data_IF_745655494828
#
_entry.id   IF_745655494828
#
_cell.length_a   1.000
_cell.length_b   1.000
_cell.length_c   1.000
_cell.angle_alpha   90.00
_cell.angle_beta   90.00
_cell.angle_gamma   90.00
#
_symmetry.space_group_name_H-M   'P 1'
#
loop_
_entity.id
_entity.type
_entity.pdbx_description
1 polymer ?
#
# COMPACT_ATOMS: atom_id res chain seq x y z
N UNK A 1 -21.81 -18.68 -44.21
CA UNK A 1 -20.65 -19.13 -43.92
C UNK A 1 -19.67 -18.13 -42.82
N UNK A 2 -19.92 -17.76 -41.91
CA UNK A 2 -19.15 -16.27 -41.71
C UNK A 2 -19.35 -16.51 -39.41
N UNK A 3 -19.65 -18.05 -38.76
CA UNK A 3 -19.61 -17.26 -37.77
C UNK A 3 -18.45 -18.09 -36.65
N UNK A 4 -17.97 -19.09 -37.08
CA UNK A 4 -17.08 -19.78 -36.51
C UNK A 4 -15.64 -18.94 -36.07
N UNK A 5 -14.92 -18.43 -36.89
CA UNK A 5 -13.80 -17.56 -36.63
C UNK A 5 -13.36 -16.72 -35.16
N UNK A 6 -14.45 -16.39 -34.85
CA UNK A 6 -14.71 -15.24 -33.57
C UNK A 6 -14.65 -16.05 -32.24
N UNK A 7 -15.20 -16.98 -32.57
CA UNK A 7 -15.29 -17.92 -30.59
C UNK A 7 -13.88 -18.48 -30.48
N UNK A 8 -12.87 -19.09 -31.67
CA UNK A 8 -11.56 -19.70 -31.34
C UNK A 8 -10.78 -18.60 -31.53
N UNK A 9 -10.77 -17.17 -31.87
CA UNK A 9 -10.03 -16.66 -31.24
C UNK A 9 -10.02 -15.73 -29.79
N UNK A 10 -11.29 -15.46 -29.42
CA UNK A 10 -12.10 -15.39 -28.08
C UNK A 10 -11.35 -16.57 -27.16
N UNK A 11 -11.49 -17.49 -27.63
CA UNK A 11 -11.05 -18.90 -26.12
C UNK A 11 -9.57 -18.94 -26.12
N UNK A 12 -8.61 -18.62 -27.54
CA UNK A 12 -7.11 -18.77 -27.63
C UNK A 12 -6.68 -17.41 -26.46
N UNK A 13 -7.26 -15.93 -26.76
CA UNK A 13 -7.36 -15.36 -26.04
C UNK A 13 -7.27 -15.29 -24.38
N UNK A 14 -8.74 -16.17 -24.57
CA UNK A 14 -8.94 -16.42 -22.74
C UNK A 14 -7.77 -17.40 -22.18
N UNK A 15 -7.44 -18.65 -22.99
CA UNK A 15 -6.25 -19.11 -22.59
C UNK A 15 -5.29 -18.47 -22.58
N UNK A 16 -4.74 -17.64 -23.30
CA UNK A 16 -3.26 -17.64 -23.20
C UNK A 16 -3.11 -16.33 -22.15
N UNK A 17 -3.90 -15.35 -21.47
CA UNK A 17 -4.68 -14.54 -20.65
C UNK A 17 -4.25 -15.34 -19.20
N UNK A 18 -4.60 -16.41 -19.01
CA UNK A 18 -4.81 -17.30 -18.35
C UNK A 18 -3.61 -18.13 -18.08
N UNK A 19 -2.94 -18.19 -19.58
CA UNK A 19 -1.41 -18.93 -19.32
C UNK A 19 -0.54 -17.84 -18.52
N UNK A 20 -0.96 -16.90 -19.46
CA UNK A 20 0.05 -15.28 -18.68
C UNK A 20 -0.27 -15.52 -17.41
N UNK A 21 -1.37 -15.40 -16.57
CA UNK A 21 -1.56 -15.12 -15.15
C UNK A 21 -0.99 -16.47 -14.36
N UNK A 22 -1.02 -17.55 -14.69
CA UNK A 22 -0.98 -18.50 -14.40
C UNK A 22 1.13 -18.08 -14.46
N UNK A 23 1.66 -17.93 -15.00
CA UNK A 23 3.08 -17.59 -15.11
C UNK A 23 3.63 -16.42 -14.61
N UNK A 24 2.67 -15.52 -14.01
CA UNK A 24 2.74 -14.36 -12.93
C UNK A 24 3.22 -15.14 -11.58
N UNK A 25 3.97 -14.56 -10.89
CA UNK A 25 4.59 -14.94 -9.79
C UNK A 25 3.16 -14.57 -8.42
N UNK A 26 2.86 -15.41 -7.81
CA UNK A 26 1.94 -15.26 -6.68
C UNK A 26 2.65 -13.95 -5.74
N UNK A 27 1.46 -12.87 -5.65
CA UNK A 27 2.07 -12.12 -4.85
C UNK A 27 2.24 -12.33 -3.12
N UNK A 28 1.29 -13.22 -2.82
CA UNK A 28 1.36 -13.28 -1.30
C UNK A 28 2.98 -14.55 -1.18
N UNK A 29 3.10 -15.33 -2.42
CA UNK A 29 4.54 -16.08 -2.46
C UNK A 29 5.58 -14.73 -2.43
N UNK A 30 5.13 -13.85 -3.17
CA UNK A 30 6.41 -12.72 -3.46
C UNK A 30 6.59 -12.47 -2.12
N UNK A 31 5.87 -12.09 -1.27
CA UNK A 31 5.56 -11.19 -0.04
C UNK A 31 5.96 -11.99 1.22
N UNK A 32 5.96 -13.29 1.11
CA UNK A 32 6.58 -14.30 1.91
C UNK A 32 8.08 -14.30 1.97
N UNK A 33 8.39 -14.14 0.32
CA UNK A 33 9.44 -14.59 0.45
C UNK A 33 10.48 -13.22 0.57
N UNK A 34 9.81 -12.06 0.44
CA UNK A 34 10.42 -10.72 0.76
C UNK A 34 10.75 -10.58 2.45
N UNK A 35 9.54 -11.11 3.63
CA UNK A 35 9.68 -11.25 4.35
C UNK A 35 10.63 -12.02 5.41
N UNK A 36 11.02 -13.30 4.59
CA UNK A 36 12.22 -14.33 4.97
C UNK A 36 13.38 -13.51 4.71
N UNK A 37 13.63 -12.81 3.34
CA UNK A 37 14.64 -12.16 3.37
C UNK A 37 15.39 -10.94 3.74
N UNK A 38 14.25 -10.26 4.52
CA UNK A 38 14.42 -9.49 5.56
C UNK A 38 14.79 -9.69 7.59
N UNK A 39 14.81 -11.35 7.23
CA UNK A 39 15.63 -11.69 8.42
C UNK A 39 17.21 -11.22 8.22
N UNK A 40 17.39 -11.78 7.10
CA UNK A 40 19.37 -11.44 6.93
C UNK A 40 19.13 -9.51 6.82
N UNK A 41 19.83 -9.17 7.48
CA UNK A 41 20.45 -7.92 8.08
C UNK A 41 21.37 -7.48 6.93
N UNK A 42 21.86 -8.59 6.15
CA UNK A 42 23.08 -8.43 5.24
C UNK A 42 22.23 -7.96 3.81
N UNK A 43 21.82 -8.89 3.63
CA UNK A 43 20.67 -8.91 2.70
C UNK A 43 20.24 -7.45 1.88
N UNK A 44 20.12 -7.03 0.42
CA UNK A 44 19.88 -6.36 -0.29
C UNK A 44 19.00 -6.43 -1.08
N UNK A 45 17.82 -5.25 -0.91
CA UNK A 45 16.74 -5.87 -1.77
C UNK A 45 17.02 -5.34 -3.24
N UNK A 46 16.78 -5.78 -4.20
CA UNK A 46 17.17 -5.22 -5.31
C UNK A 46 15.61 -5.19 -6.57
N UNK A 47 15.08 -4.26 -7.24
CA UNK A 47 14.54 -4.66 -8.46
C UNK A 47 12.98 -4.91 -7.65
N UNK A 48 12.62 -4.06 -6.41
CA UNK A 48 11.52 -4.35 -5.91
C UNK A 48 10.27 -3.45 -6.57
N UNK A 49 10.52 -2.70 -7.58
CA UNK A 49 9.96 -1.82 -8.50
C UNK A 49 8.81 -2.88 -9.70
N UNK A 50 9.49 -3.97 -9.72
CA UNK A 50 9.59 -4.95 -10.79
C UNK A 50 8.21 -5.45 -10.15
N UNK A 51 7.77 -5.32 -8.85
CA UNK A 51 6.35 -5.82 -8.16
C UNK A 51 5.51 -5.24 -8.73
N UNK A 52 5.76 -3.66 -9.31
CA UNK A 52 4.52 -3.03 -10.28
C UNK A 52 4.23 -3.02 -10.88
N UNK A 53 4.95 -4.23 -11.41
CA UNK A 53 4.30 -3.94 -12.67
C UNK A 53 3.28 -5.78 -13.19
N UNK A 54 3.00 -6.41 -11.74
CA UNK A 54 2.32 -7.46 -11.82
C UNK A 54 0.73 -7.13 -11.54
N UNK A 55 0.04 -7.24 -12.06
CA UNK A 55 -1.82 -6.95 -12.13
C UNK A 55 -2.02 -7.57 -10.93
N UNK A 56 -1.81 -8.78 -10.38
CA UNK A 56 -2.20 -9.84 -9.45
C UNK A 56 -2.09 -8.69 -7.76
N UNK A 57 -0.87 -8.14 -7.92
CA UNK A 57 -0.43 -7.03 -6.80
C UNK A 57 -1.60 -6.10 -6.39
N UNK A 58 -2.39 -5.55 -7.97
CA UNK A 58 -3.52 -4.63 -8.02
C UNK A 58 -4.34 -5.37 -7.26
N UNK A 59 -5.22 -6.70 -7.38
CA UNK A 59 -6.29 -6.92 -7.41
C UNK A 59 -6.33 -7.34 -5.60
N UNK A 60 -5.03 -7.70 -4.77
CA UNK A 60 -4.61 -8.27 -3.90
C UNK A 60 -5.16 -6.96 -3.12
N UNK A 61 -4.32 -5.09 -3.75
CA UNK A 61 -4.86 -4.21 -2.86
C UNK A 61 -6.14 -3.99 -3.35
N UNK A 62 -6.74 -3.94 -4.26
CA UNK A 62 -8.33 -3.85 -4.08
C UNK A 62 -9.10 -4.33 -3.39
N UNK A 63 -8.78 -5.68 -3.14
CA UNK A 63 -9.62 -6.44 -1.99
C UNK A 63 -9.43 -5.73 -0.94
N UNK A 64 -8.05 -5.58 -0.48
CA UNK A 64 -7.40 -4.78 1.15
C UNK A 64 -8.41 -4.11 1.09
N UNK A 65 -8.50 -2.94 0.39
CA UNK A 65 -8.87 -1.69 0.74
C UNK A 65 -10.67 -1.30 0.13
N UNK A 66 -10.94 -1.78 -0.77
CA UNK A 66 -12.65 -1.63 -1.20
C UNK A 66 -13.31 -1.69 0.03
N UNK A 67 -13.43 -2.84 1.20
CA UNK A 67 -14.27 -2.81 2.13
C UNK A 67 -13.87 -1.49 3.36
N UNK A 68 -12.88 -0.42 3.35
CA UNK A 68 -12.74 0.48 3.69
C UNK A 68 -14.05 1.49 4.15
N UNK A 69 -13.57 1.97 5.37
CA UNK A 69 -14.68 3.43 5.29
C UNK A 69 -13.73 4.61 4.55
N UNK A 70 -14.47 5.17 3.31
CA UNK A 70 -13.68 5.59 2.64
C UNK A 70 -12.89 5.69 1.65
N UNK A 71 -13.07 4.26 1.60
CA UNK A 71 -12.50 4.19 -0.49
C UNK A 71 -13.31 4.22 -1.44
N UNK A 72 -14.52 4.45 -1.29
CA UNK A 72 -15.29 5.36 -2.55
C UNK A 72 -15.46 7.17 -2.08
N UNK A 73 -14.64 7.46 -1.45
CA UNK A 73 -14.31 9.11 -1.60
C UNK A 73 -13.70 9.29 -2.56
N UNK A 74 -13.98 10.20 -3.59
CA UNK A 74 -13.73 11.02 -4.82
C UNK A 74 -12.06 11.69 -4.09
N UNK A 75 -10.92 11.24 -5.36
CA UNK A 75 -10.12 11.96 -4.98
C UNK A 75 -10.37 13.51 -5.80
N UNK A 76 -9.49 14.38 -5.78
CA UNK A 76 -9.61 15.45 -6.59
C UNK A 76 -9.61 15.37 -7.95
N UNK A 77 -9.38 14.70 -8.54
CA UNK A 77 -9.96 14.18 -10.23
C UNK A 77 -11.32 13.27 -10.09
N UNK A 78 -11.85 13.51 -9.16
CA UNK A 78 -13.34 12.70 -9.29
C UNK A 78 -13.48 11.14 -9.13
N UNK A 79 -12.37 10.43 -9.39
CA UNK A 79 -11.91 8.99 -9.52
C UNK A 79 -12.04 8.45 -7.93
N UNK A 80 -12.69 7.88 -7.83
CA UNK A 80 -12.63 6.33 -6.92
C UNK A 80 -12.45 5.45 -7.11
N UNK A 81 -12.00 4.06 -6.25
CA UNK A 81 -11.42 2.20 -6.17
C UNK A 81 -12.85 2.07 -7.08
N UNK A 82 -13.81 2.58 -7.16
CA UNK A 82 -14.95 1.51 -7.55
C UNK A 82 -14.53 1.64 -9.54
N UNK A 83 -15.22 0.62 -9.38
CA UNK A 83 -15.35 0.08 -11.38
C UNK A 83 -13.96 -0.19 -11.81
N UNK A 84 -13.12 -0.88 -10.85
CA UNK A 84 -12.09 -1.20 -11.16
C UNK A 84 -12.19 -2.90 -12.11
N UNK A 85 -11.13 -2.46 -13.14
CA UNK A 85 -10.94 -3.28 -14.29
C UNK A 85 -9.72 -3.78 -14.71
N UNK A 86 -9.40 -4.80 -15.17
CA UNK A 86 -8.13 -5.33 -16.08
C UNK A 86 -7.49 -4.29 -16.82
N UNK A 87 -7.90 -3.78 -17.80
CA UNK A 87 -7.72 -2.30 -18.78
C UNK A 87 -7.07 -1.12 -17.73
N UNK A 88 -8.06 -0.78 -16.21
CA UNK A 88 -7.71 0.12 -15.76
C UNK A 88 -6.28 -0.28 -15.08
N UNK A 89 -6.22 -1.49 -14.58
CA UNK A 89 -5.27 -2.40 -13.73
C UNK A 89 -3.61 -1.89 -14.70
N UNK A 90 -3.77 -2.40 -15.96
CA UNK A 90 -2.62 -2.17 -17.05
C UNK A 90 -2.42 -0.99 -17.46
N UNK A 91 -3.19 -0.13 -17.87
CA UNK A 91 -2.79 1.24 -17.99
C UNK A 91 -1.85 2.05 -16.75
N UNK A 92 -2.64 1.53 -15.64
CA UNK A 92 -1.29 2.12 -14.40
C UNK A 92 -0.22 1.31 -14.48
N UNK A 93 0.07 -0.08 -15.10
CA UNK A 93 1.34 -1.15 -15.13
C UNK A 93 2.29 -0.12 -16.23
N UNK A 94 1.42 -0.17 -17.06
CA UNK A 94 2.28 0.44 -18.16
C UNK A 94 2.81 1.69 -18.05
N UNK A 95 2.42 3.21 -17.24
CA UNK A 95 2.40 3.94 -16.72
C UNK A 95 3.98 3.99 -15.89
N UNK A 96 3.47 2.80 -15.42
CA UNK A 96 4.85 2.38 -14.36
C UNK A 96 5.91 2.31 -14.86
N UNK A 97 5.99 1.35 -15.93
CA UNK A 97 6.70 0.52 -17.13
C UNK A 97 7.65 1.65 -17.83
N UNK A 98 7.17 2.41 -17.98
CA UNK A 98 7.53 3.73 -18.91
C UNK A 98 8.08 4.92 -17.90
N UNK A 99 7.55 4.92 -17.13
CA UNK A 99 8.27 5.98 -15.71
C UNK A 99 7.22 7.24 -16.06
N UNK A 100 6.50 7.46 -16.41
CA UNK A 100 5.36 8.25 -16.79
C UNK A 100 4.54 8.70 -15.78
N UNK A 101 4.26 7.73 -14.79
CA UNK A 101 3.02 7.68 -14.08
C UNK A 101 3.89 8.49 -12.62
N UNK A 102 2.72 9.31 -12.85
CA UNK A 102 2.48 10.81 -11.43
C UNK A 102 1.64 11.19 -10.88
N UNK A 103 1.93 10.62 -9.45
CA UNK A 103 0.60 10.72 -8.50
C UNK A 103 -0.07 11.61 -9.29
N UNK A 104 -1.78 12.07 -8.59
CA UNK A 104 -2.18 13.25 -8.63
C UNK A 104 -2.25 14.01 -7.58
N UNK A 105 -2.68 14.84 -7.39
CA UNK A 105 -3.15 16.02 -6.36
C UNK A 105 -3.66 15.84 -5.52
N UNK A 106 -3.70 15.48 -4.48
CA UNK A 106 -4.87 14.89 -3.14
C UNK A 106 -5.60 16.11 -2.93
N UNK A 107 -7.29 15.45 -2.46
CA UNK A 107 -8.01 16.71 -2.14
C UNK A 107 -8.00 16.98 -0.64
N UNK A 108 -7.55 17.96 -0.51
CA UNK A 108 -7.58 18.43 0.78
C UNK A 108 -8.87 18.78 1.56
N UNK A 109 -9.67 18.19 3.05
CA UNK A 109 -10.55 18.41 3.78
C UNK A 109 -9.99 18.87 4.97
N UNK A 110 -11.05 19.47 5.69
CA UNK A 110 -10.65 19.85 6.79
C UNK A 110 -11.60 19.74 7.99
N UNK A 111 -11.10 18.95 8.75
CA UNK A 111 -12.83 18.52 10.02
C UNK A 111 -12.14 18.95 11.30
N UNK A 112 -12.81 19.18 12.01
CA UNK A 112 -12.81 19.80 13.45
C UNK A 112 -12.32 19.09 14.17
N UNK A 113 -11.37 19.35 14.70
CA UNK A 113 -11.10 18.53 15.98
C UNK A 113 -12.23 18.58 16.86
N UNK A 114 -12.48 17.31 17.73
CA UNK A 114 -12.97 16.85 18.83
C UNK A 114 -12.59 18.21 20.27
N UNK A 115 -13.73 19.30 20.85
CA UNK A 115 -13.31 19.87 21.85
C UNK A 115 -12.36 20.79 21.71
N UNK A 116 -12.24 21.11 20.33
CA UNK A 116 -11.36 22.43 20.10
C UNK A 116 -11.80 23.24 18.72
N UNK A 117 -11.59 24.37 18.49
CA UNK A 117 -11.91 25.27 17.63
C UNK A 117 -10.97 25.00 15.94
N UNK A 118 -9.79 24.08 16.76
CA UNK A 118 -8.66 24.13 15.85
C UNK A 118 -9.41 22.82 14.70
N UNK A 119 -9.30 22.85 13.10
CA UNK A 119 -9.35 21.60 12.11
C UNK A 119 -7.70 21.34 12.02
N UNK A 120 -8.27 19.33 11.62
CA UNK A 120 -7.31 19.37 10.91
C UNK A 120 -7.30 18.57 9.52
N UNK A 121 -6.16 18.82 8.65
CA UNK A 121 -6.25 18.65 7.33
C UNK A 121 -6.55 16.89 7.13
N UNK A 122 -7.30 16.60 6.14
CA UNK A 122 -7.70 15.26 5.90
C UNK A 122 -7.08 15.05 4.58
N UNK A 123 -6.16 13.83 3.65
CA UNK A 123 -5.88 14.16 2.90
C UNK A 123 -6.52 12.89 2.01
N UNK A 124 -7.83 13.27 1.02
CA UNK A 124 -8.04 12.48 -0.11
C UNK A 124 -7.18 11.90 -1.73
N UNK A 125 -6.33 10.62 -1.66
CA UNK A 125 -5.90 10.28 -2.69
C UNK A 125 -6.91 10.31 -3.81
N UNK A 126 -6.65 10.55 -5.37
CA UNK A 126 -7.25 9.53 -6.30
C UNK A 126 -7.60 8.10 -6.23
N UNK A 127 -8.39 7.52 -7.02
CA UNK A 127 -8.82 6.28 -7.11
C UNK A 127 -7.27 5.18 -7.31
N UNK A 128 -6.66 5.27 -8.46
CA UNK A 128 -5.79 4.86 -8.61
C UNK A 128 -4.64 5.25 -7.97
N UNK A 129 -4.30 6.14 -6.92
CA UNK A 129 -2.90 6.24 -6.50
C UNK A 129 -2.98 5.91 -5.09
N UNK A 130 -4.62 5.40 -4.71
CA UNK A 130 -5.06 4.30 -3.30
C UNK A 130 -4.23 2.87 -3.62
N UNK A 131 -4.65 2.43 -4.69
CA UNK A 131 -4.39 0.98 -5.15
C UNK A 131 -2.86 0.96 -5.12
N UNK A 132 -2.27 1.91 -6.17
CA UNK A 132 -0.84 1.80 -5.76
C UNK A 132 -0.07 2.03 -4.78
N UNK A 133 -0.21 2.99 -3.99
CA UNK A 133 0.08 3.07 -2.39
C UNK A 133 -0.28 2.02 -1.63
N UNK A 134 -1.31 1.41 -1.84
CA UNK A 134 -1.33 0.23 -1.38
C UNK A 134 -0.87 -1.04 -1.80
N UNK A 135 -0.27 -1.27 -2.85
CA UNK A 135 0.79 -2.43 -3.83
C UNK A 135 1.88 -1.86 -2.80
N UNK A 136 2.31 -0.74 -3.18
CA UNK A 136 3.61 -0.40 -2.36
C UNK A 136 4.22 -0.51 -0.38
N UNK A 137 2.61 -0.28 0.18
CA UNK A 137 2.92 -0.38 1.05
C UNK A 137 2.78 -1.96 1.37
N UNK A 138 1.96 -2.90 0.92
CA UNK A 138 1.90 -4.14 1.19
C UNK A 138 3.74 -4.92 0.97
N UNK A 139 4.33 -4.16 -0.36
CA UNK A 139 5.76 -4.44 -0.58
C UNK A 139 6.65 -4.38 0.91
N UNK A 140 6.37 -2.95 1.14
CA UNK A 140 7.01 -2.49 2.56
C UNK A 140 6.97 -2.97 3.62
N UNK A 141 5.64 -3.45 4.17
CA UNK A 141 5.51 -3.97 5.60
C UNK A 141 6.12 -5.64 5.49
N UNK A 142 5.73 -6.18 4.09
CA UNK A 142 6.77 -7.26 3.92
C UNK A 142 8.04 -7.45 4.60
N UNK A 143 8.72 -6.04 4.25
CA UNK A 143 10.30 -6.00 4.59
C UNK A 143 10.68 -5.66 5.97
N UNK A 144 9.80 -4.62 6.25
CA UNK A 144 10.05 -3.78 7.27
C UNK A 144 9.64 -4.45 8.42
N UNK A 145 8.08 -5.18 8.74
CA UNK A 145 7.34 -5.31 9.56
C UNK A 145 8.33 -6.56 10.68
N UNK A 146 9.19 -7.62 9.83
CA UNK A 146 9.94 -8.16 10.81
C UNK A 146 11.07 -7.61 11.05
N UNK A 147 11.56 -6.62 10.57
CA UNK A 147 13.01 -6.14 11.56
C UNK A 147 12.53 -5.02 12.28
N UNK A 148 11.37 -4.37 12.62
CA UNK A 148 10.58 -4.00 13.89
C UNK A 148 11.13 -4.20 14.79
N UNK A 149 11.31 -3.35 15.81
CA UNK A 149 11.47 -3.63 17.33
C UNK A 149 10.49 -3.92 18.49
N UNK A 150 10.76 -4.50 18.83
CA UNK A 150 9.27 -5.17 19.55
C UNK A 150 8.33 -4.28 20.36
N UNK A 151 9.32 -2.98 21.16
CA UNK A 151 8.73 -1.73 21.19
C UNK A 151 8.18 -0.94 20.63
N UNK A 152 7.80 -1.19 19.21
CA UNK A 152 7.05 -0.30 17.90
C UNK A 152 5.81 -1.08 18.14
N UNK A 153 4.95 0.02 18.25
CA UNK A 153 3.60 -0.27 18.21
C UNK A 153 2.40 0.44 17.28
N UNK A 154 3.01 1.61 16.78
CA UNK A 154 2.15 2.76 16.44
C UNK A 154 2.23 2.42 14.45
N UNK A 155 0.61 1.96 14.40
CA UNK A 155 0.75 1.53 12.97
C UNK A 155 0.78 0.14 12.39
N UNK A 156 1.06 -0.37 13.35
CA UNK A 156 1.78 -2.28 12.76
C UNK A 156 0.50 -2.93 13.03
N UNK A 157 0.41 -3.94 12.33
CA UNK A 157 -0.45 -5.34 12.00
C UNK A 157 -0.20 -5.82 13.77
N UNK A 158 -1.69 -5.90 14.14
CA UNK A 158 -1.40 -6.55 15.53
C UNK A 158 -1.30 -5.70 16.38
N UNK A 159 -0.68 -4.35 16.40
CA UNK A 159 -0.31 -3.88 17.47
C UNK A 159 -1.42 -2.85 17.49
N UNK A 160 -1.49 -2.41 19.01
CA UNK A 160 -2.23 -0.98 19.46
C UNK A 160 -2.16 0.06 20.65
N UNK A 161 -2.35 0.95 20.84
CA UNK A 161 -2.40 1.52 21.93
C UNK A 161 -3.04 0.59 23.52
N UNK A 162 -3.66 -0.48 23.19
CA UNK A 162 -3.60 -1.17 24.44
C UNK A 162 -2.43 -2.21 24.74
N UNK A 163 -1.55 -2.55 23.24
CA UNK A 163 -0.32 -3.39 23.26
C UNK A 163 0.60 -2.89 23.95
N UNK A 164 0.31 -1.46 23.50
CA UNK A 164 1.55 -0.14 23.96
C UNK A 164 1.71 -0.12 25.32
N UNK A 165 0.19 -0.02 26.16
CA UNK A 165 -0.11 0.48 27.60
C UNK A 165 0.19 -1.17 28.52
N UNK A 166 0.05 -2.37 27.82
CA UNK A 166 -0.37 -3.67 28.02
C UNK A 166 1.84 -4.09 28.13
N UNK A 167 2.63 -3.51 27.30
CA UNK A 167 3.61 -3.56 27.47
C UNK A 167 4.69 -2.43 28.49
N UNK A 168 4.04 -1.56 28.43
CA UNK A 168 4.65 -0.36 29.58
C UNK A 168 4.66 -0.58 30.82
N UNK A 169 2.86 -1.47 31.21
CA UNK A 169 2.61 -2.32 32.12
C UNK A 169 3.62 -3.40 32.70
N UNK A 170 3.76 -3.92 31.89
CA UNK A 170 4.73 -5.22 31.70
C UNK A 170 6.53 -4.73 32.59
N UNK A 171 6.81 -3.97 31.84
CA UNK A 171 8.54 -3.97 31.74
C UNK A 171 8.88 -2.61 32.22
N UNK A 172 7.97 -1.62 32.89
CA UNK A 172 8.28 -0.30 33.17
C UNK A 172 8.28 -0.93 34.76
N UNK A 173 8.12 -1.63 35.63
CA UNK A 173 8.28 -1.86 37.21
C UNK A 173 9.73 -1.99 37.84
N UNK A 174 9.58 -1.15 38.61
CA UNK A 174 10.89 -0.08 39.36
C UNK A 174 11.14 0.85 38.62
N UNK A 175 10.70 1.43 37.25
CA UNK A 175 11.35 2.74 36.26
C UNK A 175 10.81 4.12 37.45
N UNK A 176 11.79 5.00 37.75
CA UNK A 176 11.41 6.05 38.61
C UNK A 176 11.53 7.21 37.75
N UNK A 177 12.26 6.91 36.26
CA UNK A 177 12.22 7.99 35.64
C UNK A 177 11.92 7.75 34.04
N UNK A 178 11.08 8.27 33.39
CA UNK A 178 10.82 8.18 32.25
C UNK A 178 11.44 9.63 31.24
N UNK A 179 11.35 9.90 30.03
CA UNK A 179 11.84 10.71 28.96
C UNK A 179 11.13 10.62 27.82
N UNK A 180 10.14 11.50 27.84
CA UNK A 180 9.33 11.57 26.63
C UNK A 180 9.58 12.67 25.52
N UNK A 181 9.85 12.06 24.44
CA UNK A 181 9.80 12.80 23.20
C UNK A 181 9.09 13.01 22.28
N UNK A 182 9.15 13.91 21.40
CA UNK A 182 8.18 14.60 19.68
C UNK A 182 8.72 14.48 18.96
N UNK A 183 8.30 14.44 17.60
CA UNK A 183 8.72 15.36 16.79
C UNK A 183 7.77 15.53 16.09
N UNK A 184 8.41 16.97 16.36
CA UNK A 184 6.86 17.92 15.48
C UNK A 184 6.88 17.77 14.44
N UNK A 185 5.76 17.81 13.83
CA UNK A 185 5.52 17.95 12.50
C UNK A 185 6.01 17.06 10.96
N UNK A 186 6.42 15.89 12.21
CA UNK A 186 7.64 14.90 10.85
C UNK A 186 7.29 14.61 9.71
N UNK A 187 6.42 14.42 9.10
CA UNK A 187 5.84 14.20 7.65
C UNK A 187 6.27 15.73 7.08
N UNK A 188 5.57 16.68 7.73
CA UNK A 188 5.70 18.42 7.20
C UNK A 188 6.77 19.20 7.00
N UNK A 189 7.85 18.81 7.90
CA UNK A 189 9.17 19.04 7.62
C UNK A 189 9.83 17.90 6.95
N UNK A 190 9.75 16.98 7.01
CA UNK A 190 10.77 16.00 6.12
C UNK A 190 11.30 16.75 5.11
N UNK A 191 12.56 16.79 4.97
CA UNK A 191 13.00 16.92 3.63
C UNK A 191 13.22 16.08 2.11
N UNK A 192 12.46 16.56 1.62
CA UNK A 192 11.90 15.67 0.51
C UNK A 192 13.36 15.58 -0.41
N UNK A 193 14.32 16.32 -0.62
CA UNK A 193 15.40 15.80 -1.06
C UNK A 193 16.57 14.88 -0.53
N UNK A 194 16.32 14.78 1.21
CA UNK A 194 17.01 14.05 1.68
C UNK A 194 16.59 12.51 1.79
N UNK A 195 14.90 12.62 1.21
CA UNK A 195 14.08 10.75 1.43
C UNK A 195 14.63 10.72 -0.02
N UNK A 196 14.82 10.91 -0.91
CA UNK A 196 15.19 10.65 -2.38
C UNK A 196 16.68 10.11 -2.89
#
# INVERSE_FOLDING_TARGET
MTFTWRRGAAYLLIRYERTVREALRNPIQVLSSLTEKSKNESYRFQRLYRNLYNPEFYWLAYKNIYANTGSMTAGADGTTIDGMSDERIQRIIESMRDKSYLPKPARREYIAKKNSNKKRPLVIQSGNDKLVQEVVKMILESIYEPVFKKTSHGFRPNKSCQTALYQIQKTFTGTNWFVEGYIHACLDSSNHHTII
#
